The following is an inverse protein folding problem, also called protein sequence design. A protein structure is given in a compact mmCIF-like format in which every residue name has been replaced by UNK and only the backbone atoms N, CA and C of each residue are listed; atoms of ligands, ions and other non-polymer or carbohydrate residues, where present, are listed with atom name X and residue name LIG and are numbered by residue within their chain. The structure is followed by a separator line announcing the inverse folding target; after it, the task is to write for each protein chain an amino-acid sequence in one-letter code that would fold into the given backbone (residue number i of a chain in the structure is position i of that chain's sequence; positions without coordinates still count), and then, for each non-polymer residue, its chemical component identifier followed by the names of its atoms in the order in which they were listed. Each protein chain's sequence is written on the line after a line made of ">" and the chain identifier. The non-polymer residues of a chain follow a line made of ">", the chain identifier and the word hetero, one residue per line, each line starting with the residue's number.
data_IF_574032740437
#
_entry.id   IF_574032740437
#
_cell.length_a   1.000
_cell.length_b   1.000
_cell.length_c   1.000
_cell.angle_alpha   90.00
_cell.angle_beta   90.00
_cell.angle_gamma   90.00
#
_symmetry.space_group_name_H-M   'P 1'
#
loop_
_entity.id
_entity.type
_entity.pdbx_description
1 polymer ?
#
# COMPACT_ATOMS: atom_id res chain seq x y z
N UNK A 1 28.55 -79.89 -28.67
CA UNK A 1 28.15 -78.66 -28.94
C UNK A 1 28.45 -77.44 -28.51
N UNK A 2 28.86 -76.51 -29.39
CA UNK A 2 29.86 -75.38 -29.11
C UNK A 2 28.34 -74.26 -28.59
N UNK A 3 28.26 -74.19 -27.36
CA UNK A 3 27.34 -73.07 -26.90
C UNK A 3 27.73 -71.80 -27.22
N UNK A 4 27.70 -71.23 -28.18
CA UNK A 4 27.48 -70.05 -28.61
C UNK A 4 27.52 -68.78 -27.24
N UNK A 5 28.33 -68.41 -26.17
CA UNK A 5 27.76 -67.05 -25.70
C UNK A 5 27.22 -66.24 -26.00
N UNK A 6 26.16 -65.59 -25.95
CA UNK A 6 25.56 -64.15 -25.91
C UNK A 6 26.12 -63.49 -25.18
N UNK A 7 26.90 -62.66 -25.34
CA UNK A 7 27.30 -61.10 -24.98
C UNK A 7 25.77 -60.41 -25.01
N UNK A 8 25.33 -59.99 -23.99
CA UNK A 8 24.49 -58.73 -24.31
C UNK A 8 24.97 -57.30 -23.91
N UNK A 9 25.09 -56.42 -24.27
CA UNK A 9 25.50 -55.04 -24.17
C UNK A 9 24.50 -53.68 -24.30
N UNK A 10 24.42 -53.32 -23.00
CA UNK A 10 23.40 -52.08 -23.04
C UNK A 10 24.13 -50.92 -22.62
N UNK A 11 23.40 -50.08 -23.55
CA UNK A 11 23.24 -48.88 -24.08
C UNK A 11 23.51 -48.25 -22.77
N UNK A 12 24.30 -47.09 -21.71
CA UNK A 12 24.05 -46.37 -20.65
C UNK A 12 23.98 -44.80 -21.20
N UNK A 13 22.93 -44.70 -21.20
CA UNK A 13 22.27 -43.00 -21.68
C UNK A 13 22.32 -42.50 -20.13
N UNK A 14 23.23 -41.17 -20.17
CA UNK A 14 22.78 -40.11 -18.88
C UNK A 14 21.85 -38.71 -19.59
N UNK A 15 21.23 -37.82 -19.08
CA UNK A 15 20.92 -36.96 -19.51
C UNK A 15 21.86 -35.86 -19.61
N UNK A 16 21.72 -35.44 -21.09
CA UNK A 16 22.66 -34.04 -21.05
C UNK A 16 22.49 -33.31 -20.61
N UNK A 17 23.70 -32.24 -19.99
CA UNK A 17 23.98 -30.86 -19.18
C UNK A 17 24.19 -29.73 -19.97
N UNK A 18 24.59 -28.95 -18.98
CA UNK A 18 24.95 -27.70 -20.25
C UNK A 18 24.25 -26.23 -20.43
N UNK A 19 22.71 -26.72 -20.01
CA UNK A 19 21.69 -26.12 -20.64
C UNK A 19 21.65 -24.71 -19.88
N UNK A 20 20.98 -23.41 -20.53
CA UNK A 20 20.37 -22.24 -19.57
C UNK A 20 19.27 -22.51 -19.57
N UNK A 21 18.73 -21.55 -18.56
CA UNK A 21 17.80 -20.58 -18.73
C UNK A 21 18.23 -19.19 -18.61
N UNK A 22 17.30 -18.41 -19.71
CA UNK A 22 17.53 -17.26 -19.49
C UNK A 22 16.09 -16.21 -19.17
N UNK A 23 16.08 -15.23 -17.87
CA UNK A 23 14.92 -14.93 -17.71
C UNK A 23 14.32 -13.80 -18.16
N UNK A 24 13.63 -13.27 -19.02
CA UNK A 24 13.48 -12.07 -20.07
C UNK A 24 12.65 -11.36 -18.95
N UNK A 25 12.93 -10.26 -18.52
CA UNK A 25 11.78 -9.36 -18.40
C UNK A 25 12.39 -7.87 -18.78
N UNK A 26 11.31 -6.93 -18.13
CA UNK A 26 11.39 -5.35 -18.98
C UNK A 26 12.35 -5.17 -17.76
N UNK A 27 12.56 -3.64 -18.75
CA UNK A 27 13.99 -3.04 -18.04
C UNK A 27 13.43 -2.03 -16.73
N UNK A 28 12.05 -1.99 -16.74
CA UNK A 28 11.89 -1.35 -15.66
C UNK A 28 11.18 -2.31 -14.11
N UNK A 29 11.59 -4.10 -14.27
CA UNK A 29 11.83 -5.08 -13.40
C UNK A 29 13.26 -5.21 -13.13
N UNK A 30 13.14 -5.48 -11.71
CA UNK A 30 14.65 -6.49 -11.55
C UNK A 30 14.69 -7.70 -12.80
N UNK A 31 15.89 -8.02 -12.93
CA UNK A 31 16.18 -9.24 -13.97
C UNK A 31 16.74 -10.35 -13.00
N UNK A 32 16.01 -11.14 -12.98
CA UNK A 32 16.70 -12.63 -12.43
C UNK A 32 18.28 -13.03 -12.93
N UNK A 33 18.92 -13.60 -12.16
CA UNK A 33 20.32 -14.64 -12.89
C UNK A 33 19.78 -14.98 -13.46
N UNK A 34 20.63 -15.76 -14.64
CA UNK A 34 20.26 -16.86 -15.23
C UNK A 34 21.10 -18.26 -14.79
N UNK A 35 20.07 -19.61 -14.81
CA UNK A 35 20.64 -20.75 -14.24
C UNK A 35 21.54 -21.32 -15.60
N UNK A 36 22.46 -21.37 -15.34
CA UNK A 36 23.33 -22.44 -16.11
C UNK A 36 23.42 -23.87 -15.64
N UNK A 37 24.29 -24.54 -16.66
CA UNK A 37 24.67 -26.21 -16.31
C UNK A 37 23.25 -27.08 -16.43
N UNK A 38 22.12 -26.63 -16.49
CA UNK A 38 20.59 -27.54 -15.90
C UNK A 38 21.22 -28.83 -16.55
N UNK A 39 20.05 -29.82 -16.11
CA UNK A 39 20.45 -30.96 -16.74
C UNK A 39 18.79 -31.14 -17.90
N UNK A 40 18.75 -31.72 -18.73
CA UNK A 40 17.76 -32.16 -19.68
C UNK A 40 16.70 -32.35 -18.85
N UNK A 41 16.34 -33.18 -17.85
CA UNK A 41 15.67 -33.69 -16.50
C UNK A 41 15.21 -32.67 -15.85
N UNK A 42 15.97 -31.32 -15.62
CA UNK A 42 16.17 -30.13 -14.66
C UNK A 42 14.33 -30.32 -14.30
N UNK A 43 14.38 -29.88 -13.19
CA UNK A 43 12.23 -29.46 -12.41
C UNK A 43 12.44 -28.14 -11.92
N UNK A 44 13.14 -27.79 -10.82
CA UNK A 44 13.42 -25.92 -10.80
C UNK A 44 13.27 -25.05 -11.70
N UNK A 45 12.46 -24.97 -12.57
CA UNK A 45 13.13 -24.14 -13.68
C UNK A 45 12.69 -22.28 -13.12
N UNK A 46 12.21 -22.35 -12.01
CA UNK A 46 11.79 -20.82 -11.89
C UNK A 46 13.70 -20.36 -10.98
N UNK A 47 13.47 -18.81 -11.11
CA UNK A 47 14.76 -18.27 -10.91
C UNK A 47 15.05 -18.61 -9.27
N UNK A 48 16.37 -18.74 -8.65
CA UNK A 48 16.91 -18.90 -7.42
C UNK A 48 16.37 -17.44 -6.60
N UNK A 49 16.58 -16.52 -7.09
CA UNK A 49 16.16 -15.18 -6.43
C UNK A 49 14.99 -14.63 -7.07
N UNK A 50 13.20 -15.65 -6.91
CA UNK A 50 12.21 -15.17 -7.46
C UNK A 50 11.97 -13.90 -6.81
N UNK A 51 11.76 -14.21 -5.53
CA UNK A 51 11.48 -13.00 -4.41
C UNK A 51 11.97 -11.95 -4.66
N UNK A 52 13.20 -11.63 -6.02
CA UNK A 52 13.68 -10.15 -5.59
C UNK A 52 12.99 -9.32 -6.96
N UNK A 53 12.04 -10.31 -7.64
CA UNK A 53 11.65 -9.99 -9.36
C UNK A 53 10.65 -9.66 -9.02
N UNK A 54 10.60 -7.60 -9.29
CA UNK A 54 9.70 -6.60 -8.65
C UNK A 54 9.43 -6.03 -9.65
N UNK A 55 8.30 -5.31 -10.03
CA UNK A 55 8.17 -4.22 -11.01
C UNK A 55 6.79 -3.02 -10.25
N UNK A 56 7.42 -1.90 -10.18
CA UNK A 56 6.57 -1.20 -9.58
C UNK A 56 5.63 -0.99 -10.01
N UNK A 57 4.30 -1.30 -9.44
CA UNK A 57 2.69 -1.73 -9.45
C UNK A 57 2.15 -2.62 -10.42
N UNK A 58 3.44 -3.35 -10.05
CA UNK A 58 2.97 -5.00 -10.64
C UNK A 58 3.10 -5.87 -9.89
N UNK A 59 2.42 -7.20 -9.63
CA UNK A 59 3.08 -8.50 -9.09
C UNK A 59 3.19 -9.45 -10.30
N UNK A 60 3.99 -10.22 -10.43
CA UNK A 60 4.69 -11.43 -11.37
C UNK A 60 3.60 -12.37 -11.13
N UNK A 61 2.57 -12.67 -12.20
CA UNK A 61 1.51 -13.75 -12.28
C UNK A 61 2.70 -14.94 -12.48
N UNK A 62 3.80 -15.14 -13.07
CA UNK A 62 4.82 -16.33 -13.77
C UNK A 62 5.51 -16.20 -14.39
N UNK A 63 5.68 -17.38 -15.44
CA UNK A 63 6.90 -17.03 -16.50
C UNK A 63 5.99 -18.10 -17.61
N UNK A 64 6.33 -17.46 -18.74
CA UNK A 64 5.38 -18.52 -19.35
C UNK A 64 6.65 -18.89 -21.23
N UNK A 65 6.74 -19.24 -21.70
CA UNK A 65 7.31 -19.79 -22.85
C UNK A 65 6.51 -19.45 -24.16
N UNK A 66 7.58 -19.04 -25.29
CA UNK A 66 7.26 -19.04 -26.61
C UNK A 66 7.90 -20.75 -27.14
N UNK A 67 6.91 -21.02 -28.12
CA UNK A 67 7.56 -22.04 -29.36
C UNK A 67 8.11 -21.01 -29.86
N UNK A 68 8.40 -22.22 -30.88
CA UNK A 68 9.42 -21.56 -32.44
C UNK A 68 8.26 -20.52 -33.50
N UNK A 69 7.11 -20.83 -33.67
CA UNK A 69 6.46 -19.72 -34.32
C UNK A 69 6.17 -18.35 -33.40
N UNK A 70 6.95 -18.31 -31.79
CA UNK A 70 6.27 -16.77 -31.21
C UNK A 70 5.10 -17.12 -29.94
N UNK A 71 4.14 -17.98 -29.90
CA UNK A 71 3.07 -18.33 -29.53
C UNK A 71 3.27 -18.56 -28.32
N UNK A 72 2.09 -18.23 -27.48
CA UNK A 72 2.82 -18.87 -25.67
C UNK A 72 2.66 -20.68 -25.66
N UNK A 73 3.31 -21.35 -25.55
CA UNK A 73 3.18 -22.50 -25.31
C UNK A 73 2.00 -23.04 -24.09
N UNK A 74 1.67 -24.25 -24.56
CA UNK A 74 0.16 -24.77 -23.18
C UNK A 74 1.61 -25.69 -22.06
N UNK A 75 1.91 -25.87 -21.15
CA UNK A 75 2.45 -26.87 -20.30
C UNK A 75 1.82 -27.97 -20.06
N UNK A 76 2.58 -29.24 -19.21
CA UNK A 76 2.08 -30.50 -19.62
C UNK A 76 0.96 -30.33 -18.65
N UNK A 77 1.14 -29.40 -17.60
CA UNK A 77 -0.30 -29.75 -16.56
C UNK A 77 -1.78 -28.81 -17.43
N UNK A 78 -1.48 -28.21 -19.05
CA UNK A 78 -2.48 -27.70 -19.12
C UNK A 78 -2.33 -25.80 -18.83
N UNK A 79 -1.62 -25.63 -18.02
CA UNK A 79 -1.44 -24.20 -17.95
C UNK A 79 -0.72 -23.62 -18.87
N UNK A 80 -1.12 -21.88 -18.91
CA UNK A 80 0.56 -21.44 -19.54
C UNK A 80 1.59 -20.61 -19.05
N UNK A 81 1.50 -21.13 -17.96
CA UNK A 81 2.61 -20.24 -16.85
C UNK A 81 2.80 -21.19 -15.86
N UNK A 82 4.79 -20.69 -15.69
CA UNK A 82 5.09 -21.66 -14.44
C UNK A 82 5.06 -20.61 -13.31
N UNK A 83 5.07 -21.33 -12.01
CA UNK A 83 4.65 -20.24 -11.16
C UNK A 83 5.27 -21.62 -9.88
N UNK A 84 5.20 -21.00 -8.77
CA UNK A 84 5.60 -21.89 -7.53
C UNK A 84 4.99 -23.14 -7.50
N UNK A 85 3.56 -22.96 -7.84
CA UNK A 85 2.54 -23.84 -7.44
C UNK A 85 2.78 -25.18 -8.28
N UNK A 86 3.42 -25.05 -9.69
CA UNK A 86 2.87 -26.12 -10.71
C UNK A 86 4.31 -26.08 -11.41
N UNK A 87 5.10 -25.41 -11.02
CA UNK A 87 6.85 -25.90 -11.35
C UNK A 87 7.29 -27.50 -11.24
N UNK A 88 6.60 -27.90 -10.15
CA UNK A 88 7.18 -29.37 -9.10
C UNK A 88 7.12 -30.69 -10.28
N UNK A 89 5.77 -30.12 -11.23
CA UNK A 89 5.52 -30.92 -12.45
C UNK A 89 6.01 -30.61 -13.93
N UNK A 90 6.46 -29.51 -14.28
CA UNK A 90 6.97 -28.97 -15.35
C UNK A 90 8.75 -29.31 -15.29
N UNK A 91 8.86 -30.34 -16.19
CA UNK A 91 10.48 -30.07 -16.46
C UNK A 91 11.28 -29.77 -17.43
N UNK A 92 12.72 -29.45 -17.86
CA UNK A 92 13.27 -28.68 -19.00
C UNK A 92 12.71 -29.30 -20.73
N UNK A 93 13.03 -30.95 -20.12
CA UNK A 93 12.99 -31.36 -21.17
C UNK A 93 11.25 -31.40 -22.09
N UNK A 94 10.57 -31.34 -21.32
CA UNK A 94 9.06 -31.21 -21.42
C UNK A 94 8.56 -30.03 -22.28
N UNK A 95 9.12 -28.80 -22.15
CA UNK A 95 9.29 -27.30 -22.77
C UNK A 95 10.41 -27.38 -23.76
N UNK A 96 11.44 -28.00 -23.77
CA UNK A 96 12.28 -27.96 -24.65
C UNK A 96 12.28 -28.47 -25.72
N UNK A 97 11.58 -29.88 -25.63
CA UNK A 97 11.59 -30.45 -27.07
C UNK A 97 9.99 -29.84 -27.89
N UNK A 98 9.14 -29.04 -26.99
CA UNK A 98 7.79 -28.29 -28.14
C UNK A 98 8.39 -26.90 -28.34
N UNK A 99 9.58 -26.07 -27.81
CA UNK A 99 9.86 -24.68 -27.85
C UNK A 99 11.42 -24.94 -28.65
N UNK A 100 12.03 -25.95 -29.49
CA UNK A 100 12.76 -26.54 -30.56
C UNK A 100 13.96 -25.35 -29.45
N UNK A 101 14.02 -25.96 -27.82
CA UNK A 101 15.38 -25.16 -27.92
C UNK A 101 16.74 -25.79 -27.84
N UNK A 102 17.91 -25.51 -28.41
CA UNK A 102 19.10 -25.60 -28.95
C UNK A 102 19.90 -25.91 -27.16
N UNK A 103 20.21 -24.90 -27.13
CA UNK A 103 20.83 -25.20 -25.53
C UNK A 103 19.98 -23.95 -24.49
N UNK A 104 19.43 -22.99 -24.56
CA UNK A 104 19.02 -21.62 -24.14
C UNK A 104 17.70 -22.32 -24.34
N UNK A 105 16.98 -22.32 -22.89
CA UNK A 105 15.57 -21.75 -22.74
C UNK A 105 15.05 -20.18 -21.89
N UNK A 106 14.42 -19.42 -22.80
CA UNK A 106 13.90 -18.21 -22.22
C UNK A 106 12.75 -18.25 -21.93
N UNK A 107 12.51 -17.81 -20.27
CA UNK A 107 11.69 -17.30 -19.80
C UNK A 107 11.13 -16.00 -18.99
N UNK A 108 9.91 -15.84 -20.28
CA UNK A 108 9.91 -14.62 -19.94
C UNK A 108 8.14 -14.42 -18.95
N UNK A 109 8.78 -13.52 -18.22
CA UNK A 109 8.08 -12.59 -16.73
C UNK A 109 6.11 -11.95 -17.59
N UNK A 110 5.69 -12.76 -17.06
CA UNK A 110 3.81 -12.60 -16.77
C UNK A 110 3.86 -11.41 -15.77
N UNK A 111 3.42 -9.85 -16.23
CA UNK A 111 2.93 -8.86 -14.82
C UNK A 111 1.30 -8.92 -15.03
N UNK A 112 0.81 -8.83 -13.89
CA UNK A 112 -0.30 -8.35 -13.72
C UNK A 112 -0.44 -7.10 -12.52
N UNK A 113 -1.47 -6.19 -13.00
CA UNK A 113 -1.46 -4.85 -12.41
C UNK A 113 -2.01 -4.89 -10.63
N UNK A 114 -1.26 -4.39 -10.32
CA UNK A 114 -1.07 -4.46 -8.27
C UNK A 114 -2.22 -3.65 -8.26
N UNK A 115 -2.71 -3.94 -7.02
CA UNK A 115 -3.51 -2.98 -6.50
C UNK A 115 -2.45 -1.26 -5.46
N UNK A 116 -2.75 -0.34 -5.96
CA UNK A 116 -1.56 0.84 -5.40
C UNK A 116 -2.61 1.13 -4.05
N UNK A 117 -1.51 1.26 -2.75
CA UNK A 117 -2.46 1.53 -1.26
C UNK A 117 -2.30 3.10 -1.45
N UNK A 118 -3.31 3.21 -1.59
CA UNK A 118 -3.68 4.82 -0.64
C UNK A 118 -4.32 4.76 0.22
N UNK A 119 -3.79 5.58 1.50
CA UNK A 119 -4.17 6.07 2.95
C UNK A 119 -4.46 7.12 3.43
N UNK A 120 -5.74 6.85 4.25
CA UNK A 120 -6.08 8.15 4.63
C UNK A 120 -6.38 7.97 6.55
N UNK A 121 -6.05 9.07 6.86
CA UNK A 121 -4.95 8.75 8.25
C UNK A 121 -5.91 10.69 8.94
N UNK A 122 -5.71 10.53 10.50
CA UNK A 122 -6.35 11.52 11.24
C UNK A 122 -4.87 12.09 11.59
N UNK A 123 -4.87 13.37 12.01
CA UNK A 123 -3.53 14.15 12.83
C UNK A 123 -4.17 13.66 14.47
N UNK A 124 -4.53 12.98 14.69
CA UNK A 124 -5.45 13.05 16.07
C UNK A 124 -6.11 11.17 16.20
N UNK A 125 -6.26 10.95 17.36
CA UNK A 125 -6.45 9.69 18.00
C UNK A 125 -7.94 9.73 18.05
N UNK A 126 -8.58 10.71 18.52
CA UNK A 126 -10.25 11.03 18.74
C UNK A 126 -10.84 10.98 17.79
N UNK A 127 -10.48 11.75 16.60
CA UNK A 127 -11.23 11.88 15.18
C UNK A 127 -10.75 10.76 13.78
N UNK A 128 -11.63 10.35 12.93
CA UNK A 128 -11.85 9.13 12.68
C UNK A 128 -12.23 9.60 11.44
N UNK A 129 -11.52 8.88 10.54
CA UNK A 129 -11.47 9.01 8.57
C UNK A 129 -12.45 7.36 7.59
N UNK A 130 -13.19 8.05 7.56
CA UNK A 130 -13.41 6.75 6.84
C UNK A 130 -13.52 6.93 5.57
N UNK A 131 -13.54 5.66 4.33
CA UNK A 131 -12.44 4.67 4.53
C UNK A 131 -10.85 5.36 4.93
N UNK A 132 -10.32 4.11 6.01
CA UNK A 132 -9.20 4.24 5.77
C UNK A 132 -7.41 3.60 4.97
N UNK A 133 -8.20 3.20 3.96
CA UNK A 133 -7.91 2.76 3.02
C UNK A 133 -8.20 2.29 1.68
N UNK A 134 -7.76 3.10 0.97
CA UNK A 134 -8.00 2.45 -0.89
C UNK A 134 -7.17 1.73 -1.48
N UNK A 135 -7.48 1.17 -2.61
CA UNK A 135 -6.45 0.12 -3.00
C UNK A 135 -7.37 -0.08 -4.27
N UNK A 136 -6.96 0.83 -5.24
CA UNK A 136 -7.27 1.01 -6.59
C UNK A 136 -6.04 0.11 -7.34
N UNK A 137 -6.85 -0.62 -8.85
CA UNK A 137 -5.92 -0.69 -9.43
C UNK A 137 -5.06 -0.21 -10.03
N UNK A 138 -3.64 -0.13 -10.53
CA UNK A 138 -2.67 1.00 -10.88
C UNK A 138 -2.89 2.29 -12.41
N UNK A 139 -3.99 0.95 -13.32
CA UNK A 139 -4.31 1.51 -14.56
C UNK A 139 -5.50 2.08 -13.82
N UNK A 140 -6.64 2.32 -13.13
CA UNK A 140 -7.89 2.17 -12.79
C UNK A 140 -8.25 3.30 -12.04
N UNK A 141 -8.49 4.81 -12.94
CA UNK A 141 -8.72 6.14 -12.67
C UNK A 141 -9.98 6.29 -11.84
N UNK A 142 -10.66 5.47 -12.03
CA UNK A 142 -12.25 5.24 -11.18
C UNK A 142 -12.11 4.41 -10.21
N UNK A 143 -11.19 3.90 -9.33
CA UNK A 143 -11.14 3.10 -8.66
C UNK A 143 -11.32 3.15 -7.25
N UNK A 144 -11.57 4.69 -7.04
CA UNK A 144 -11.45 5.13 -5.84
C UNK A 144 -13.07 6.17 -5.67
N UNK A 145 -13.44 6.01 -4.24
CA UNK A 145 -14.77 6.55 -3.80
C UNK A 145 -14.21 7.68 -2.63
N UNK A 146 -14.98 9.02 -2.70
CA UNK A 146 -14.66 9.93 -0.95
C UNK A 146 -14.32 9.32 -0.14
N UNK A 147 -13.93 10.33 0.69
CA UNK A 147 -13.19 9.69 1.91
C UNK A 147 -14.14 10.96 2.73
N UNK A 148 -14.80 10.66 3.71
CA UNK A 148 -15.20 10.67 4.80
C UNK A 148 -14.07 11.68 6.34
N UNK A 149 -14.79 11.64 7.25
CA UNK A 149 -14.25 12.46 8.26
C UNK A 149 -15.72 12.56 9.47
N UNK A 150 -15.53 11.81 10.87
CA UNK A 150 -16.09 11.90 12.07
C UNK A 150 -15.30 12.41 12.84
N UNK A 151 -15.69 14.16 13.36
CA UNK A 151 -15.09 14.92 14.30
C UNK A 151 -15.63 14.85 15.67
N UNK A 152 -14.60 14.11 16.35
CA UNK A 152 -14.94 14.61 18.13
C UNK A 152 -15.11 15.46 18.39
N UNK A 153 -15.79 15.40 19.39
CA UNK A 153 -16.56 16.55 19.89
C UNK A 153 -15.40 17.20 21.29
N UNK A 154 -15.15 18.86 20.99
CA UNK A 154 -14.16 19.22 21.20
C UNK A 154 -13.31 19.91 20.24
N UNK A 155 -13.13 19.40 18.70
CA UNK A 155 -12.38 19.46 17.35
C UNK A 155 -13.12 20.20 16.73
N UNK A 156 -12.57 20.51 15.53
CA UNK A 156 -13.53 21.00 14.52
C UNK A 156 -12.31 20.46 12.93
N UNK A 157 -12.61 20.28 12.11
CA UNK A 157 -11.97 19.63 10.52
C UNK A 157 -11.42 21.57 10.37
N UNK A 158 -9.83 20.76 9.30
CA UNK A 158 -9.09 22.23 9.30
C UNK A 158 -9.05 21.68 7.49
N UNK A 159 -8.41 20.89 7.72
CA UNK A 159 -7.69 20.23 6.08
C UNK A 159 -7.84 18.88 6.32
N UNK A 160 -7.65 18.78 4.62
CA UNK A 160 -6.95 17.39 4.24
C UNK A 160 -5.48 18.00 3.55
N UNK A 161 -4.38 17.07 3.78
CA UNK A 161 -3.06 17.37 3.18
C UNK A 161 -2.72 15.47 2.87
N UNK A 162 -2.53 16.39 1.42
CA UNK A 162 -1.59 15.34 0.75
C UNK A 162 -0.06 15.01 1.07
N UNK A 163 0.64 14.07 1.78
CA UNK A 163 1.93 13.92 2.26
C UNK A 163 2.99 13.97 1.21
N UNK A 164 2.47 13.53 -0.04
CA UNK A 164 3.37 13.17 -0.80
C UNK A 164 3.77 14.48 -1.35
N UNK A 165 2.41 15.34 -2.05
CA UNK A 165 2.50 16.72 -2.99
C UNK A 165 2.72 18.04 -1.74
N UNK A 166 2.18 17.43 -0.89
CA UNK A 166 1.54 19.21 0.51
C UNK A 166 0.45 19.33 -0.55
N UNK A 167 -0.14 19.59 -1.26
CA UNK A 167 -1.88 20.04 -1.23
C UNK A 167 -2.53 19.48 -0.31
N UNK A 168 -3.32 20.96 -0.41
CA UNK A 168 -4.50 21.22 0.80
C UNK A 168 -5.71 21.13 0.71
N UNK A 169 -6.67 20.62 1.26
CA UNK A 169 -8.31 20.59 0.72
C UNK A 169 -9.08 20.71 1.97
N UNK A 170 -10.01 21.57 1.87
CA UNK A 170 -10.29 22.18 2.88
C UNK A 170 -12.14 21.75 3.06
N UNK A 171 -11.86 21.20 2.15
CA UNK A 171 -13.62 20.23 2.49
C UNK A 171 -13.55 19.37 3.14
N UNK A 172 -14.57 19.14 4.10
CA UNK A 172 -14.38 17.50 4.92
C UNK A 172 -14.57 16.34 4.28
N UNK A 173 -14.92 16.17 3.51
CA UNK A 173 -15.43 15.54 2.55
C UNK A 173 -14.28 15.58 1.54
N UNK A 174 -13.41 14.72 0.98
CA UNK A 174 -12.13 14.58 0.39
C UNK A 174 -12.37 13.20 -0.81
N UNK A 175 -13.09 14.29 -2.04
CA UNK A 175 -13.67 13.68 -3.44
C UNK A 175 -13.11 13.19 -3.89
N UNK A 176 -13.76 11.81 -4.74
CA UNK A 176 -12.78 10.63 -6.02
C UNK A 176 -11.80 11.97 -6.75
N UNK A 177 -12.67 13.12 -7.31
CA UNK A 177 -11.65 13.87 -8.29
C UNK A 177 -10.44 14.44 -7.85
N UNK A 178 -10.66 15.04 -6.24
CA UNK A 178 -9.56 15.68 -5.57
C UNK A 178 -8.05 14.37 -5.49
N UNK A 179 -8.89 13.23 -4.81
CA UNK A 179 -7.99 12.27 -4.60
C UNK A 179 -7.06 11.87 -6.28
N UNK A 180 -7.82 11.73 -7.24
CA UNK A 180 -7.44 11.50 -8.45
C UNK A 180 -6.45 12.93 -9.14
N UNK A 181 -6.91 13.76 -8.43
CA UNK A 181 -5.66 14.72 -9.58
C UNK A 181 -4.57 15.15 -9.09
N UNK A 182 -4.43 14.49 -7.69
CA UNK A 182 -3.40 14.38 -6.87
C UNK A 182 -2.11 13.28 -7.05
N UNK A 183 -2.91 11.83 -7.02
CA UNK A 183 -2.77 10.38 -6.86
C UNK A 183 -2.55 9.75 -8.27
N UNK A 184 -3.67 9.89 -8.81
CA UNK A 184 -3.92 9.24 -10.56
C UNK A 184 -2.88 10.29 -11.08
N UNK A 185 -1.37 9.87 -11.42
CA UNK A 185 -0.64 10.77 -12.69
C UNK A 185 0.01 10.04 -13.98
N UNK A 186 -0.41 10.27 -15.05
CA UNK A 186 0.05 9.78 -16.12
C UNK A 186 -1.14 8.33 -16.69
N UNK A 187 -2.11 8.19 -16.27
CA UNK A 187 -2.46 7.39 -15.90
C UNK A 187 -2.07 6.29 -15.18
N UNK A 188 -1.52 6.33 -14.14
CA UNK A 188 -1.08 5.28 -13.28
C UNK A 188 -1.73 6.24 -11.59
N UNK A 189 -2.19 4.75 -10.88
CA UNK A 189 -1.73 5.50 -9.35
C UNK A 189 -0.47 5.58 -9.06
N UNK A 190 -0.06 5.94 -7.73
CA UNK A 190 0.98 6.52 -6.75
C UNK A 190 0.81 6.53 -5.42
N UNK A 191 1.07 5.52 -4.82
CA UNK A 191 1.11 5.59 -3.49
C UNK A 191 1.00 6.63 -2.67
N UNK A 192 0.35 7.33 -2.01
CA UNK A 192 -0.20 8.66 -1.35
C UNK A 192 -0.82 7.95 0.12
N UNK A 193 -0.04 8.76 0.95
CA UNK A 193 -0.89 8.94 2.31
C UNK A 193 -1.92 10.51 2.29
N UNK A 194 -3.09 11.04 2.84
CA UNK A 194 -3.94 11.97 2.62
C UNK A 194 -3.88 11.93 4.23
N UNK A 195 -3.46 12.94 5.48
CA UNK A 195 -3.86 13.47 6.68
C UNK A 195 -4.75 14.30 6.76
N UNK A 196 -5.74 13.99 7.54
CA UNK A 196 -7.13 14.59 7.92
C UNK A 196 -6.62 15.57 9.06
N UNK A 197 -6.64 16.90 8.70
CA UNK A 197 -6.14 17.79 10.09
C UNK A 197 -7.26 18.45 11.29
N UNK A 198 -6.86 18.29 12.16
CA UNK A 198 -8.55 18.48 13.18
C UNK A 198 -7.44 19.67 14.77
N UNK A 199 -8.19 20.34 14.76
CA UNK A 199 -7.80 21.67 15.77
C UNK A 199 -8.74 21.72 16.89
N UNK A 200 -8.28 21.43 17.82
CA UNK A 200 -8.98 21.88 19.21
C UNK A 200 -9.83 22.87 18.80
N UNK A 201 -11.40 22.76 19.32
CA UNK A 201 -12.21 24.02 19.30
C UNK A 201 -11.58 24.41 20.24
N UNK A 202 -11.61 26.43 20.36
CA UNK A 202 -11.46 27.29 20.93
C UNK A 202 -13.20 28.39 22.09
N UNK A 203 -12.82 28.37 23.10
CA UNK A 203 -14.08 28.99 23.73
C UNK A 203 -13.84 29.62 24.61
N UNK A 204 -14.56 31.00 24.37
CA UNK A 204 -14.25 31.89 25.80
C UNK A 204 -15.15 31.65 27.09
N UNK A 205 -14.44 31.67 28.07
CA UNK A 205 -15.16 31.42 29.76
C UNK A 205 -15.36 32.99 29.80
N UNK A 206 -16.44 32.71 30.27
CA UNK A 206 -17.24 34.05 30.71
C UNK A 206 -17.90 34.16 32.06
N UNK A 207 -16.85 34.83 32.98
CA UNK A 207 -17.15 34.82 34.44
C UNK A 207 -18.66 35.57 34.29
N UNK A 208 -19.37 34.91 35.49
CA UNK A 208 -20.85 35.33 35.28
C UNK A 208 -20.71 35.41 37.54
N UNK A 209 -21.30 36.30 38.30
CA UNK A 209 -21.57 36.70 39.16
C UNK A 209 -22.51 35.40 39.77
N UNK A 210 -22.25 34.59 40.87
CA UNK A 210 -22.72 33.86 41.36
C UNK A 210 -24.37 34.42 41.93
N UNK A 211 -25.05 33.23 42.50
CA UNK A 211 -26.58 33.75 42.67
C UNK A 211 -26.62 33.39 44.13
N UNK A 212 -26.00 33.16 44.99
CA UNK A 212 -25.67 33.83 46.04
C UNK A 212 -26.00 34.99 46.68
N UNK A 213 -26.88 35.10 47.22
CA UNK A 213 -27.34 36.57 47.69
C UNK A 213 -26.73 37.05 48.63
N UNK A 214 -25.85 38.41 48.37
CA UNK A 214 -24.88 38.78 48.95
C UNK A 214 -25.89 39.54 49.70
N UNK A 215 -24.98 40.18 50.75
CA UNK A 215 -26.04 41.19 51.75
C UNK A 215 -26.70 42.09 50.66
N UNK A 216 -28.24 42.38 51.53
CA UNK A 216 -28.86 43.32 50.41
C UNK A 216 -28.74 44.29 50.22
N UNK A 217 -28.53 45.02 48.89
CA UNK A 217 -27.91 46.02 48.22
C UNK A 217 -26.81 45.78 47.67
N UNK A 218 -26.21 44.84 47.83
CA UNK A 218 -24.49 44.87 46.67
C UNK A 218 -24.82 44.04 45.43
N UNK A 219 -24.38 44.83 44.58
CA UNK A 219 -24.59 44.36 43.20
C UNK A 219 -23.76 43.06 43.13
N UNK A 220 -24.52 41.66 42.68
CA UNK A 220 -23.69 40.71 42.11
C UNK A 220 -22.18 41.36 40.81
N UNK A 221 -21.24 41.42 41.51
CA UNK A 221 -20.13 41.64 40.89
C UNK A 221 -19.07 40.81 40.75
N UNK A 222 -18.64 39.86 39.97
CA UNK A 222 -17.25 39.15 39.70
C UNK A 222 -16.41 40.44 39.24
N UNK A 223 -15.83 40.86 41.00
CA UNK A 223 -14.94 42.08 40.35
C UNK A 223 -13.58 41.44 40.12
N UNK A 224 -12.84 42.05 39.36
CA UNK A 224 -11.25 42.32 39.52
C UNK A 224 -11.02 43.20 40.22
N UNK A 225 -10.17 43.90 40.83
CA UNK A 225 -9.95 45.57 41.19
C UNK A 225 -10.74 46.62 40.38
N UNK A 226 -11.35 46.32 39.46
CA UNK A 226 -11.38 47.74 38.50
C UNK A 226 -12.75 47.48 38.01
N UNK A 227 -13.89 46.44 38.16
CA UNK A 227 -15.08 46.33 37.76
C UNK A 227 -15.35 44.74 37.38
N UNK A 228 -15.15 44.28 36.57
CA UNK A 228 -15.19 42.76 35.85
C UNK A 228 -13.62 41.85 35.94
N UNK A 229 -13.70 40.61 36.09
CA UNK A 229 -12.97 39.89 35.59
C UNK A 229 -13.35 39.42 33.67
N UNK A 230 -11.67 39.42 32.90
CA UNK A 230 -12.20 39.69 31.87
C UNK A 230 -12.57 37.79 31.99
N UNK A 231 -12.99 37.96 30.20
CA UNK A 231 -13.18 37.13 29.47
C UNK A 231 -11.64 36.01 29.30
N UNK A 232 -11.70 34.65 29.42
CA UNK A 232 -10.66 33.82 28.59
C UNK A 232 -10.28 33.13 27.97
N UNK A 233 -9.97 32.72 26.79
CA UNK A 233 -9.95 32.62 26.04
C UNK A 233 -9.64 30.62 26.48
N UNK A 234 -10.20 30.04 26.17
CA UNK A 234 -9.72 28.10 26.46
C UNK A 234 -9.45 27.30 24.96
N UNK A 235 -8.58 26.57 24.95
CA UNK A 235 -8.50 25.44 24.43
C UNK A 235 -9.19 23.96 24.69
N UNK A 236 -10.37 23.53 23.93
CA UNK A 236 -10.02 22.27 24.14
C UNK A 236 -9.54 21.19 24.73
N UNK A 237 -9.34 20.42 26.00
CA UNK A 237 -8.39 19.59 26.43
C UNK A 237 -7.41 20.03 26.31
N UNK A 238 -7.07 21.51 27.37
CA UNK A 238 -5.63 22.20 27.17
C UNK A 238 -6.32 22.56 29.06
N UNK A 239 -5.52 22.16 30.11
CA UNK A 239 -5.80 22.54 31.18
C UNK A 239 -5.92 24.38 31.44
N UNK A 240 -6.97 25.08 31.82
CA UNK A 240 -7.17 26.63 31.79
C UNK A 240 -6.58 26.78 33.49
N UNK A 241 -5.87 28.14 33.84
CA UNK A 241 -6.06 28.59 35.36
C UNK A 241 -7.36 29.29 35.61
N UNK A 242 -8.42 28.87 36.42
CA UNK A 242 -9.12 30.07 36.63
C UNK A 242 -8.60 31.07 37.91
N UNK A 243 -9.01 32.63 37.67
CA UNK A 243 -7.87 33.79 38.28
C UNK A 243 -8.13 32.99 39.57
N UNK A 244 -7.05 33.60 40.38
CA UNK A 244 -6.55 33.30 41.69
C UNK A 244 -7.39 33.86 42.43
N UNK A 245 -7.98 33.07 43.67
CA UNK A 245 -8.96 33.75 45.07
C UNK A 245 -7.59 34.93 45.53
N UNK A 246 -7.37 36.01 45.39
CA UNK A 246 -6.32 37.00 45.64
C UNK A 246 -6.28 37.98 44.78
N UNK A 247 -6.77 37.77 43.34
CA UNK A 247 -6.46 38.41 41.93
C UNK A 247 -7.99 39.97 42.35
N UNK A 248 -8.01 40.53 43.55
CA UNK A 248 -8.49 41.38 44.08
C UNK A 248 -10.15 40.97 43.41
N UNK A 249 -10.97 39.83 43.18
CA UNK A 249 -11.72 39.20 43.22
C UNK A 249 -12.45 38.33 44.18
N UNK A 250 -13.27 38.96 45.18
CA UNK A 250 -14.33 38.02 45.72
C UNK A 250 -15.08 37.09 44.97
N UNK A 251 -14.45 36.15 44.85
CA UNK A 251 -15.46 34.76 44.23
C UNK A 251 -16.72 34.55 45.80
N UNK A 252 -17.62 35.00 45.81
CA UNK A 252 -18.78 34.60 46.71
C UNK A 252 -19.26 33.23 46.11
#
# INVERSE_FOLDING_TARGET
>A
ADTVAIDTFYALWAPKTGYTIEYMAPESAYKPNNRTGLSYVEVNLLPSDAGKVKRPGYKLAGWYVLDAAGNRMTLPDGSTLITSKNQAGIRFRDIALSADVADILYLYAEWEEDNIPLTFQSNTKENIVNPTSQAPLLSNGNGVRNVGVIVAKGYHFVSWTNNRTGDVFTNAVLTADQIRSVAFINGNWNPTVFTANFAPNEYTIVFKPGTAAGPAGTPDKVANGAGNIADMEATYGIAFRAPAAGDTSTFW
#
